data_IF_220093602526
#
_entry.id   IF_220093602526
#
_cell.length_a   1.000
_cell.length_b   1.000
_cell.length_c   1.000
_cell.angle_alpha   90.00
_cell.angle_beta   90.00
_cell.angle_gamma   90.00
#
_symmetry.space_group_name_H-M   'P 1'
#
loop_
_entity.id
_entity.type
_entity.pdbx_description
1 polymer ?
#
# COMPACT_ATOMS: atom_id res chain seq x y z
N UNK A 1 -19.36 -24.38 29.66
CA UNK A 1 -19.24 -23.12 28.54
C UNK A 1 -17.55 -23.70 27.96
N UNK A 2 -17.94 -23.80 26.38
CA UNK A 2 -16.79 -23.77 25.30
C UNK A 2 -16.94 -22.38 25.10
N UNK A 3 -15.80 -21.55 25.01
CA UNK A 3 -15.10 -20.45 24.09
C UNK A 3 -14.98 -21.13 22.76
N UNK A 4 -15.97 -20.54 22.05
CA UNK A 4 -15.58 -20.70 20.99
C UNK A 4 -14.51 -19.83 20.33
N UNK A 5 -13.36 -19.94 20.02
CA UNK A 5 -12.37 -19.18 19.27
C UNK A 5 -12.74 -18.53 17.95
N UNK A 6 -13.15 -17.82 17.55
CA UNK A 6 -13.67 -17.57 16.35
C UNK A 6 -12.82 -16.46 15.27
N UNK A 7 -11.65 -16.55 15.73
CA UNK A 7 -10.63 -15.88 14.81
C UNK A 7 -9.13 -16.85 14.81
N UNK A 8 -9.62 -17.85 13.91
CA UNK A 8 -8.45 -18.85 13.27
C UNK A 8 -8.24 -18.53 11.67
N UNK A 9 -8.80 -17.33 11.52
CA UNK A 9 -8.82 -16.99 10.31
C UNK A 9 -7.44 -16.15 9.99
N UNK A 10 -5.93 -16.56 9.00
CA UNK A 10 -5.27 -15.77 8.66
C UNK A 10 -5.94 -14.88 7.98
N UNK A 11 -6.10 -13.29 8.63
CA UNK A 11 -6.43 -12.13 7.79
C UNK A 11 -6.06 -12.12 6.53
N UNK A 12 -6.52 -12.43 5.47
CA UNK A 12 -6.43 -12.17 3.88
C UNK A 12 -6.36 -10.32 4.08
N UNK A 13 -5.22 -10.27 3.58
CA UNK A 13 -4.78 -8.79 3.34
C UNK A 13 -6.02 -8.24 2.65
N UNK A 14 -6.96 -7.54 3.06
CA UNK A 14 -7.63 -6.76 2.93
C UNK A 14 -7.50 -5.69 2.22
N UNK A 15 -7.33 -5.73 0.65
CA UNK A 15 -6.63 -4.67 0.16
C UNK A 15 -8.05 -3.76 0.06
N UNK A 16 -7.70 -2.47 0.42
CA UNK A 16 -9.14 -1.38 -0.09
C UNK A 16 -8.26 -0.36 -0.77
N UNK A 17 -9.16 0.10 -1.86
CA UNK A 17 -8.79 0.56 -2.88
C UNK A 17 -9.06 2.21 -2.16
N UNK A 18 -7.94 2.96 -1.80
CA UNK A 18 -8.09 4.74 -1.69
C UNK A 18 -7.71 5.35 -2.91
N UNK A 19 -9.02 6.67 -2.76
CA UNK A 19 -8.97 7.72 -3.86
C UNK A 19 -7.86 8.90 -3.20
N UNK A 20 -6.94 9.45 -3.64
CA UNK A 20 -6.26 10.20 -2.81
C UNK A 20 -5.35 11.28 -3.88
N UNK A 21 -5.21 12.26 -3.84
CA UNK A 21 -4.37 13.82 -4.64
C UNK A 21 -3.12 13.78 -3.87
N UNK A 22 -1.92 13.81 -4.79
CA UNK A 22 -0.91 14.20 -4.53
C UNK A 22 -0.43 15.24 -5.04
N UNK A 23 0.83 16.18 -4.99
CA UNK A 23 1.33 16.92 -5.36
C UNK A 23 1.90 16.92 -6.71
N UNK A 24 1.95 17.59 -7.63
CA UNK A 24 2.02 17.40 -9.05
C UNK A 24 3.74 17.32 -8.92
N UNK A 25 4.24 17.71 -8.13
CA UNK A 25 5.86 17.35 -8.12
C UNK A 25 6.29 16.06 -7.67
N UNK A 26 5.43 15.63 -6.95
CA UNK A 26 5.42 14.23 -6.23
C UNK A 26 5.04 13.16 -7.27
N UNK A 27 4.24 13.29 -7.89
CA UNK A 27 3.23 12.48 -9.23
C UNK A 27 4.31 12.62 -10.32
N UNK A 28 4.85 13.75 -10.87
CA UNK A 28 6.21 13.54 -11.80
C UNK A 28 7.20 12.44 -11.27
N UNK A 29 8.00 12.65 -10.07
CA UNK A 29 8.58 11.61 -9.19
C UNK A 29 8.39 10.05 -9.01
N UNK A 30 6.76 9.98 -8.77
CA UNK A 30 6.42 8.95 -9.15
C UNK A 30 6.68 8.04 -10.60
N UNK A 31 5.83 9.17 -11.76
CA UNK A 31 5.97 8.26 -13.02
C UNK A 31 7.66 7.97 -13.04
N UNK A 32 8.36 9.08 -13.18
CA UNK A 32 9.97 8.62 -13.36
C UNK A 32 10.40 7.52 -12.59
N UNK A 33 9.91 6.97 -11.65
CA UNK A 33 10.31 6.09 -11.02
C UNK A 33 9.66 4.54 -11.36
N UNK A 34 8.63 4.64 -11.72
CA UNK A 34 7.76 3.68 -12.53
C UNK A 34 8.31 3.20 -13.46
N UNK A 35 8.59 4.38 -14.50
CA UNK A 35 9.21 4.09 -15.76
C UNK A 35 11.00 3.02 -15.59
N UNK A 36 11.26 4.01 -14.70
CA UNK A 36 12.65 3.24 -14.20
C UNK A 36 12.89 1.99 -13.55
N UNK A 37 12.16 1.78 -12.62
CA UNK A 37 11.62 0.22 -12.25
C UNK A 37 11.13 -1.02 -13.34
N UNK A 38 10.26 0.02 -14.14
CA UNK A 38 9.15 -0.96 -14.95
C UNK A 38 8.40 -1.70 -13.59
N UNK A 39 7.61 -0.95 -13.34
CA UNK A 39 6.46 -1.32 -11.84
C UNK A 39 5.54 -0.44 -12.05
N UNK A 40 4.11 -0.45 -11.66
CA UNK A 40 3.21 0.39 -11.97
C UNK A 40 3.63 1.51 -10.98
N UNK A 41 2.56 2.40 -10.98
CA UNK A 41 2.67 3.83 -10.33
C UNK A 41 1.77 3.55 -8.92
N UNK A 42 1.05 3.04 -9.14
CA UNK A 42 0.40 2.14 -8.21
C UNK A 42 1.44 1.02 -6.87
N UNK A 43 2.30 0.36 -7.43
CA UNK A 43 3.47 -0.40 -6.77
C UNK A 43 4.09 0.68 -5.78
N UNK A 44 4.64 2.09 -6.87
CA UNK A 44 5.64 2.60 -6.20
C UNK A 44 4.81 3.40 -4.84
N UNK A 45 3.74 3.81 -4.89
CA UNK A 45 2.69 4.60 -3.94
C UNK A 45 2.87 3.64 -2.57
N UNK A 46 2.11 2.28 -3.23
CA UNK A 46 2.34 1.51 -2.11
C UNK A 46 3.51 1.05 -1.65
N UNK A 47 4.69 1.07 -1.78
CA UNK A 47 6.18 0.94 -1.34
C UNK A 47 6.52 2.40 -0.55
N UNK A 48 5.99 3.49 -1.25
CA UNK A 48 6.61 4.30 -0.05
C UNK A 48 5.39 4.92 1.27
N UNK A 49 4.38 4.35 0.95
CA UNK A 49 3.66 3.43 2.35
C UNK A 49 3.72 2.81 2.80
N UNK A 50 4.24 1.53 2.50
CA UNK A 50 4.85 0.54 3.48
C UNK A 50 6.14 0.92 4.48
N UNK A 51 7.09 1.54 3.38
CA UNK A 51 7.93 2.13 3.58
C UNK A 51 7.64 3.26 5.47
N UNK A 52 7.06 4.08 4.86
CA UNK A 52 6.37 5.11 6.16
C UNK A 52 5.60 4.47 7.58
N UNK A 53 4.97 3.18 7.06
CA UNK A 53 4.32 2.44 7.93
C UNK A 53 5.30 1.85 8.64
N UNK A 54 6.12 1.03 8.30
CA UNK A 54 7.21 0.59 8.72
C UNK A 54 7.63 1.06 10.19
N UNK A 55 8.46 2.35 9.94
CA UNK A 55 8.79 2.77 11.24
C UNK A 55 7.70 3.77 12.29
N UNK A 56 6.61 2.91 12.30
CA UNK A 56 5.61 3.55 13.05
C UNK A 56 4.93 2.71 14.39
#
# INVERSE_FOLDING_TARGET
MAKKELFTKKEKDLTVSVHYSIRGSLAKKVEEDAEKYNITKSKVVDTILEDYYKDK
#
